data_IF_209268129954
#
_entry.id   IF_209268129954
#
_cell.length_a   1.000
_cell.length_b   1.000
_cell.length_c   1.000
_cell.angle_alpha   90.00
_cell.angle_beta   90.00
_cell.angle_gamma   90.00
#
_symmetry.space_group_name_H-M   'P 1'
#
loop_
_entity.id
_entity.type
_entity.pdbx_description
1 polymer ?
#
# COMPACT_ATOMS: atom_id res chain seq x y z
N UNK A 1 -9.65 50.82 -13.32
CA UNK A 1 -10.63 49.56 -12.21
C UNK A 1 -10.71 48.56 -13.35
N UNK A 2 -9.54 47.47 -13.86
CA UNK A 2 -9.65 45.88 -14.38
C UNK A 2 -9.47 45.08 -13.31
N UNK A 3 -9.61 44.80 -12.16
CA UNK A 3 -9.43 43.41 -11.70
C UNK A 3 -8.85 41.93 -12.35
N UNK A 4 -7.66 41.83 -12.53
CA UNK A 4 -7.27 40.33 -12.92
C UNK A 4 -7.13 39.11 -12.00
N UNK A 5 -8.13 38.50 -12.38
CA UNK A 5 -8.22 37.11 -11.48
C UNK A 5 -7.12 36.17 -11.34
N UNK A 6 -6.86 35.66 -10.28
CA UNK A 6 -5.66 34.88 -10.25
C UNK A 6 -5.91 33.38 -11.38
N UNK A 7 -4.98 32.94 -11.78
CA UNK A 7 -5.72 31.32 -12.26
C UNK A 7 -5.26 30.43 -11.00
N UNK A 8 -6.35 29.52 -10.75
CA UNK A 8 -6.93 28.77 -10.25
C UNK A 8 -5.65 27.46 -10.82
N UNK A 9 -4.32 27.46 -10.12
CA UNK A 9 -3.75 26.26 -10.18
C UNK A 9 -4.28 24.93 -8.91
N UNK A 10 -5.50 24.77 -10.31
CA UNK A 10 -5.69 22.80 -9.94
C UNK A 10 -4.43 21.88 -9.89
N UNK A 11 -4.18 21.80 -8.50
CA UNK A 11 -3.85 20.19 -8.36
C UNK A 11 -3.87 19.30 -9.31
N UNK A 12 -2.98 18.84 -9.88
CA UNK A 12 -3.86 17.88 -11.29
C UNK A 12 -3.66 16.83 -10.19
N UNK A 13 -4.39 15.80 -9.71
CA UNK A 13 -4.64 14.64 -8.90
C UNK A 13 -3.59 13.56 -10.05
N UNK A 14 -3.38 12.90 -9.55
CA UNK A 14 -2.20 11.79 -10.14
C UNK A 14 -3.72 10.56 -10.56
N UNK A 15 -3.01 10.50 -12.28
CA UNK A 15 -4.02 9.74 -12.96
C UNK A 15 -4.11 8.81 -12.53
N UNK A 16 -5.20 7.69 -12.27
CA UNK A 16 -5.03 6.53 -10.96
C UNK A 16 -4.02 5.50 -12.29
N UNK A 17 -2.92 5.02 -11.77
CA UNK A 17 -2.12 4.22 -12.40
C UNK A 17 -3.44 3.03 -13.09
N UNK A 18 -3.31 2.83 -14.08
CA UNK A 18 -4.02 1.83 -14.97
C UNK A 18 -4.32 0.57 -14.90
N UNK A 19 -3.39 0.14 -13.90
CA UNK A 19 -3.74 -1.29 -13.15
C UNK A 19 -3.83 -1.43 -11.72
N UNK A 20 -4.04 -0.38 -11.19
CA UNK A 20 -4.14 -0.46 -9.46
C UNK A 20 -5.69 -1.23 -9.36
N UNK A 21 -6.01 -2.02 -8.22
CA UNK A 21 -6.96 -2.23 -7.90
C UNK A 21 -7.95 -1.61 -7.34
N UNK A 22 -9.23 -1.62 -7.53
CA UNK A 22 -9.98 -0.75 -6.86
C UNK A 22 -10.19 -0.88 -5.31
N UNK A 23 -9.87 0.48 -4.54
CA UNK A 23 -10.36 0.16 -3.23
C UNK A 23 -11.57 0.04 -2.95
N UNK A 24 -12.35 -1.22 -1.92
CA UNK A 24 -13.85 -1.59 -1.89
C UNK A 24 -13.76 -0.21 -0.31
N UNK A 25 -15.50 -0.51 -0.16
CA UNK A 25 -15.76 0.49 1.30
C UNK A 25 -15.40 0.33 2.53
N UNK A 26 -14.83 -0.80 2.89
CA UNK A 26 -14.51 -1.41 4.13
C UNK A 26 -12.30 -1.10 4.23
N UNK A 27 -11.96 -1.47 2.69
CA UNK A 27 -10.42 -0.50 2.75
C UNK A 27 -10.31 0.95 2.62
N UNK A 28 -11.70 1.88 1.78
CA UNK A 28 -11.71 3.01 2.30
C UNK A 28 -11.46 3.71 3.44
N UNK A 29 -12.48 3.16 4.28
CA UNK A 29 -12.68 2.89 5.78
C UNK A 29 -10.97 2.55 6.51
N UNK A 30 -10.31 2.06 6.17
CA UNK A 30 -9.06 1.21 6.93
C UNK A 30 -8.43 2.72 6.25
N UNK A 31 -8.02 3.19 5.05
CA UNK A 31 -7.17 3.74 4.31
C UNK A 31 -7.63 5.06 5.19
N UNK A 32 -8.40 5.54 5.36
CA UNK A 32 -8.98 7.13 5.86
C UNK A 32 -7.68 6.80 7.48
N UNK A 33 -8.43 5.95 8.18
CA UNK A 33 -7.34 6.26 9.29
C UNK A 33 -6.23 5.94 9.59
N UNK A 34 -5.50 5.10 8.56
CA UNK A 34 -4.26 5.05 8.24
C UNK A 34 -3.58 6.56 7.98
N UNK A 35 -4.47 7.43 7.30
CA UNK A 35 -3.78 8.42 7.07
C UNK A 35 -4.16 9.84 7.52
N UNK A 36 -4.87 9.44 8.65
CA UNK A 36 -5.04 10.47 10.21
C UNK A 36 -3.45 10.34 11.01
N UNK A 37 -2.78 8.56 11.33
CA UNK A 37 -2.26 8.43 11.60
C UNK A 37 -0.91 8.62 11.15
N UNK A 38 -1.17 8.20 10.21
CA UNK A 38 0.36 8.57 9.21
C UNK A 38 0.83 10.11 8.62
N UNK A 39 -0.25 10.99 8.65
CA UNK A 39 -0.22 12.23 8.74
C UNK A 39 0.29 13.18 9.99
N UNK A 40 -0.31 12.84 11.11
CA UNK A 40 -0.19 13.23 12.33
C UNK A 40 1.40 12.74 12.77
N UNK A 41 2.07 11.56 12.51
CA UNK A 41 3.31 10.54 12.77
C UNK A 41 4.71 11.83 11.70
N UNK A 42 4.04 12.02 10.51
CA UNK A 42 4.70 12.93 9.61
C UNK A 42 4.99 14.08 10.11
N UNK A 43 3.99 15.07 10.90
CA UNK A 43 3.99 15.88 11.45
C UNK A 43 4.71 16.30 12.80
N UNK A 44 4.99 14.92 13.21
CA UNK A 44 5.31 14.87 14.77
C UNK A 44 4.58 14.63 16.08
N UNK A 45 3.34 14.30 15.52
CA UNK A 45 1.99 14.92 16.84
C UNK A 45 2.12 13.60 17.03
N UNK A 46 2.03 14.62 18.93
CA UNK A 46 2.57 13.05 20.12
C UNK A 46 1.44 12.24 20.23
N UNK A 47 -0.02 12.37 19.54
CA UNK A 47 -0.97 11.50 19.55
C UNK A 47 -0.77 9.87 18.89
N UNK A 48 0.16 10.45 17.40
CA UNK A 48 0.09 9.45 16.34
C UNK A 48 1.51 8.91 16.75
N UNK A 49 2.22 9.74 17.31
CA UNK A 49 3.52 8.77 17.92
C UNK A 49 3.11 7.85 18.99
N UNK A 50 2.48 8.14 19.94
CA UNK A 50 1.83 6.72 20.95
C UNK A 50 1.11 6.30 20.12
N UNK A 51 0.30 6.79 19.63
CA UNK A 51 -0.83 5.58 18.77
C UNK A 51 -0.05 3.96 17.90
N UNK A 52 0.65 4.95 17.18
CA UNK A 52 1.92 4.11 16.03
C UNK A 52 2.71 2.79 17.10
N UNK A 53 3.02 3.86 18.19
CA UNK A 53 4.10 2.91 19.25
C UNK A 53 3.17 1.61 19.82
N UNK A 54 2.23 2.04 20.22
CA UNK A 54 1.05 0.94 21.08
C UNK A 54 0.44 -0.31 19.55
N UNK A 55 0.12 0.19 18.75
CA UNK A 55 0.20 -0.49 17.41
C UNK A 55 1.16 -1.41 17.50
N UNK A 56 2.32 -1.03 17.35
CA UNK A 56 3.69 -2.07 17.10
C UNK A 56 4.06 -3.03 18.63
N UNK A 57 3.55 -2.61 19.52
CA UNK A 57 3.96 -3.30 20.66
C UNK A 57 2.22 -4.77 21.01
N UNK A 58 1.20 -4.68 19.80
CA UNK A 58 0.46 -5.63 19.87
C UNK A 58 0.39 -6.54 18.22
N UNK A 59 1.29 -6.20 17.74
CA UNK A 59 1.34 -7.20 16.27
C UNK A 59 1.19 -8.55 16.74
N UNK A 60 0.29 -8.71 16.14
CA UNK A 60 -0.14 -10.63 16.18
C UNK A 60 -0.34 -11.64 17.11
N UNK A 61 -0.76 -10.17 18.13
CA UNK A 61 -2.31 -10.59 18.83
C UNK A 61 -3.67 -10.34 18.31
N UNK A 62 -4.31 -10.83 18.92
CA UNK A 62 -5.23 -10.66 18.35
C UNK A 62 -6.52 -9.29 18.79
N UNK A 63 -7.58 -9.07 18.03
CA UNK A 63 -8.51 -7.56 18.46
C UNK A 63 -8.77 -8.03 19.98
N UNK A 64 -8.97 -7.05 20.92
CA UNK A 64 -9.54 -7.16 22.10
C UNK A 64 -8.73 -7.57 23.01
N UNK A 65 -7.65 -8.43 22.89
CA UNK A 65 -6.27 -8.43 23.85
C UNK A 65 -5.66 -7.65 24.56
N UNK A 66 -5.29 -6.35 23.69
CA UNK A 66 -5.29 -5.07 24.32
C UNK A 66 -6.07 -3.87 24.01
N UNK A 67 -6.68 -3.10 25.47
CA UNK A 67 -7.80 -2.06 25.43
C UNK A 67 -6.36 -0.78 24.88
N UNK A 68 -5.60 -0.62 24.77
CA UNK A 68 -4.71 0.84 24.96
C UNK A 68 -4.79 1.12 23.42
N UNK A 69 -5.45 0.32 22.59
CA UNK A 69 -5.67 0.42 21.06
C UNK A 69 -7.03 0.71 20.43
N UNK A 70 -7.68 0.60 21.25
CA UNK A 70 -9.68 0.49 21.00
C UNK A 70 -9.90 1.51 20.35
N UNK A 71 -9.47 2.91 20.48
CA UNK A 71 -10.37 3.67 19.99
C UNK A 71 -9.66 3.86 18.33
N UNK A 72 -8.29 3.27 17.99
CA UNK A 72 -7.86 3.00 17.00
C UNK A 72 -8.03 2.00 15.98
N UNK A 73 -8.45 1.05 16.28
CA UNK A 73 -8.88 -0.52 15.63
C UNK A 73 -10.70 -0.57 15.82
N UNK A 74 -11.34 0.67 16.21
CA UNK A 74 -12.92 0.62 16.24
C UNK A 74 -13.13 -0.05 15.07
N UNK A 75 -14.14 -0.62 14.55
CA UNK A 75 -14.60 -0.72 13.76
C UNK A 75 -15.94 -0.37 13.55
N UNK A 76 -16.69 0.16 12.31
CA UNK A 76 -17.86 0.86 11.99
C UNK A 76 -18.73 -0.20 12.14
N UNK A 77 -19.78 0.38 12.73
CA UNK A 77 -20.80 -0.69 12.58
C UNK A 77 -21.56 -1.47 11.44
N UNK A 78 -21.93 -0.77 10.27
CA UNK A 78 -21.98 -0.65 8.58
C UNK A 78 -21.06 -2.09 8.40
N UNK A 79 -19.76 -2.16 8.90
CA UNK A 79 -18.80 -3.77 8.50
C UNK A 79 -18.28 -4.42 9.94
N UNK A 80 -19.13 -4.44 10.60
CA UNK A 80 -18.86 -5.73 11.61
C UNK A 80 -19.97 -7.05 11.38
N UNK A 81 -20.88 -6.95 10.11
CA UNK A 81 -21.41 -7.51 9.62
C UNK A 81 -23.23 -8.15 10.03
N UNK A 82 -23.78 -8.67 9.84
CA UNK A 82 -24.82 -9.27 10.23
C UNK A 82 -25.42 -9.41 11.59
N UNK A 83 -24.04 -10.29 12.24
CA UNK A 83 -24.45 -10.83 13.64
C UNK A 83 -23.22 -10.64 14.19
N UNK A 84 -23.34 -10.45 15.28
CA UNK A 84 -21.98 -10.21 16.92
C UNK A 84 -21.97 -11.03 17.47
N UNK A 85 -20.89 -12.43 17.12
CA UNK A 85 -20.57 -13.82 17.95
C UNK A 85 -19.41 -13.27 19.14
N UNK A 86 -19.21 -14.32 19.63
CA UNK A 86 -18.44 -14.02 20.87
C UNK A 86 -16.65 -13.52 20.35
N UNK A 87 -16.67 -14.00 18.95
CA UNK A 87 -15.37 -14.07 17.99
C UNK A 87 -15.28 -12.53 17.95
N UNK A 88 -13.88 -11.95 17.31
CA UNK A 88 -13.37 -10.74 16.69
C UNK A 88 -14.39 -11.13 14.85
N UNK A 89 -15.20 -10.03 14.52
CA UNK A 89 -15.34 -10.26 12.92
C UNK A 89 -14.01 -10.40 12.12
N UNK A 90 -14.47 -10.79 10.43
CA UNK A 90 -13.19 -10.65 9.81
C UNK A 90 -12.41 -9.38 10.07
N UNK A 91 -13.67 -8.33 9.98
CA UNK A 91 -13.03 -7.21 9.75
C UNK A 91 -12.41 -6.50 10.80
N UNK A 92 -12.71 -6.77 12.17
CA UNK A 92 -11.81 -6.18 12.98
C UNK A 92 -10.51 -7.31 12.81
N UNK A 93 -10.34 -8.20 12.41
CA UNK A 93 -9.20 -8.90 12.54
C UNK A 93 -8.49 -8.42 11.37
N UNK A 94 -9.02 -7.86 10.10
CA UNK A 94 -8.44 -7.17 9.25
C UNK A 94 -7.81 -5.83 9.16
N UNK A 95 -8.46 -4.92 9.94
CA UNK A 95 -8.45 -3.90 10.40
C UNK A 95 -7.25 -3.62 11.91
N UNK A 96 -7.54 -4.75 12.50
CA UNK A 96 -6.45 -4.86 13.63
C UNK A 96 -4.72 -5.21 13.16
N UNK A 97 -4.96 -6.12 11.90
CA UNK A 97 -3.82 -6.42 11.38
C UNK A 97 -3.24 -5.28 10.69
N UNK A 98 -4.33 -4.87 9.59
CA UNK A 98 -3.65 -3.58 8.65
C UNK A 98 -2.62 -2.53 9.46
N UNK A 99 -3.49 -2.24 10.92
CA UNK A 99 -3.17 -1.25 11.51
C UNK A 99 -1.64 -1.64 12.13
N UNK A 100 -1.61 -2.43 12.37
CA UNK A 100 -0.83 -3.40 13.17
C UNK A 100 0.92 -3.17 12.47
N UNK A 101 0.60 -3.59 11.19
CA UNK A 101 1.71 -4.09 10.34
C UNK A 101 2.10 -2.48 9.29
N UNK A 102 0.94 -1.31 9.47
CA UNK A 102 1.70 -0.31 8.96
C UNK A 102 2.14 0.51 10.10
N UNK A 103 2.19 0.31 11.24
CA UNK A 103 2.71 0.84 12.12
C UNK A 103 4.24 0.32 12.60
N UNK A 104 4.36 -0.97 12.00
CA UNK A 104 5.08 -1.50 11.77
C UNK A 104 6.71 -0.73 10.45
N UNK A 105 5.81 -0.68 9.29
CA UNK A 105 6.37 -0.15 7.65
C UNK A 105 6.49 0.86 7.92
N UNK A 106 5.80 2.33 8.95
CA UNK A 106 6.03 3.28 9.09
C UNK A 106 7.16 3.80 10.39
N UNK A 107 8.00 3.06 10.85
CA UNK A 107 8.51 2.82 12.46
C UNK A 107 9.99 3.48 11.32
N UNK A 108 9.98 4.86 12.38
CA UNK A 108 11.69 5.43 12.09
C UNK A 108 11.54 6.27 10.41
N UNK A 109 10.36 5.99 9.65
CA UNK A 109 10.49 6.66 8.51
C UNK A 109 9.61 7.95 9.16
N UNK A 110 10.17 9.37 8.59
CA UNK A 110 9.64 10.30 8.92
C UNK A 110 9.03 11.62 7.63
N UNK A 111 10.33 11.22 6.67
CA UNK A 111 9.92 11.90 5.68
C UNK A 111 9.12 11.13 4.79
N UNK A 112 8.75 9.83 4.43
CA UNK A 112 7.66 9.57 3.76
C UNK A 112 6.49 8.77 4.32
N UNK A 113 5.24 8.72 3.16
CA UNK A 113 4.34 7.83 3.61
C UNK A 113 4.59 6.60 3.14
N UNK A 114 4.39 5.64 3.81
CA UNK A 114 4.68 4.39 4.01
C UNK A 114 2.91 3.38 3.51
N UNK A 115 1.93 4.36 3.37
CA UNK A 115 0.82 4.43 2.91
C UNK A 115 0.13 4.85 1.55
N UNK A 116 0.54 4.27 0.12
CA UNK A 116 -0.12 5.13 -0.50
C UNK A 116 -1.10 4.26 -1.19
N UNK A 117 -1.78 5.30 -2.16
CA UNK A 117 -2.76 4.29 -3.15
C UNK A 117 -2.63 3.92 -4.39
N UNK A 118 -2.71 2.74 -4.53
CA UNK A 118 -2.66 1.68 -5.69
C UNK A 118 -1.35 1.35 -5.88
N UNK A 119 -1.01 0.99 -4.56
CA UNK A 119 -0.10 0.31 -4.69
C UNK A 119 0.17 -0.72 -3.85
N UNK A 120 -0.89 -1.96 -4.61
CA UNK A 120 -1.18 -3.56 -3.75
C UNK A 120 -0.14 -4.54 -3.58
N UNK A 121 -0.08 -5.32 -2.90
CA UNK A 121 0.94 -5.89 -2.10
C UNK A 121 1.76 -6.91 -3.16
N UNK A 122 1.28 -7.41 -3.98
CA UNK A 122 2.31 -8.32 -5.59
C UNK A 122 2.66 -7.39 -6.21
N UNK A 123 2.70 -5.82 -6.73
CA UNK A 123 3.06 -4.98 -7.27
C UNK A 123 4.66 -4.18 -5.91
N UNK A 124 4.00 -4.67 -4.90
CA UNK A 124 5.01 -3.85 -3.68
C UNK A 124 6.48 -5.15 -3.84
N UNK A 125 5.44 -6.05 -3.72
CA UNK A 125 6.91 -7.18 -3.97
C UNK A 125 7.61 -7.26 -5.03
N UNK A 126 6.94 -7.21 -6.36
CA UNK A 126 7.69 -7.41 -7.45
C UNK A 126 8.76 -6.16 -7.52
N UNK A 127 8.57 -4.95 -6.77
CA UNK A 127 9.33 -3.97 -6.68
C UNK A 127 10.88 -4.09 -6.10
N UNK A 128 10.39 -4.73 -4.72
CA UNK A 128 11.95 -5.38 -3.94
C UNK A 128 12.17 -6.59 -4.97
N UNK A 129 12.00 -7.19 -5.76
CA UNK A 129 12.04 -8.04 -6.68
C UNK A 129 13.60 -7.34 -7.35
N UNK A 130 13.28 -6.25 -7.64
CA UNK A 130 14.14 -5.22 -8.70
C UNK A 130 15.78 -5.32 -8.34
N UNK A 131 15.93 -5.54 -7.12
CA UNK A 131 17.42 -6.12 -6.72
C UNK A 131 17.58 -7.36 -6.71
N UNK A 132 18.50 -7.71 -7.84
CA UNK A 132 18.76 -9.04 -7.63
C UNK A 132 19.52 -9.60 -7.06
N UNK A 133 20.25 -9.35 -5.98
CA UNK A 133 20.87 -10.22 -4.70
C UNK A 133 19.76 -10.74 -3.67
N UNK A 134 18.64 -9.67 -3.58
CA UNK A 134 17.33 -10.02 -2.63
C UNK A 134 16.30 -10.87 -3.37
N UNK A 135 16.52 -10.91 -4.51
CA UNK A 135 15.03 -11.18 -4.94
C UNK A 135 14.81 -12.53 -5.31
N UNK A 136 15.50 -13.92 -5.00
CA UNK A 136 15.51 -15.40 -4.62
C UNK A 136 14.83 -15.23 -3.35
N UNK A 137 15.23 -14.36 -2.40
CA UNK A 137 14.77 -14.63 -0.90
C UNK A 137 13.69 -14.03 -0.93
N UNK A 138 13.08 -13.09 -1.74
CA UNK A 138 11.94 -12.01 -1.64
C UNK A 138 10.89 -13.07 -2.38
N UNK A 139 11.41 -13.55 -3.18
CA UNK A 139 10.26 -14.72 -4.01
C UNK A 139 10.06 -16.17 -3.39
N UNK A 140 10.92 -16.49 -2.34
CA UNK A 140 10.85 -17.57 -1.74
C UNK A 140 9.74 -17.33 -0.73
N UNK A 141 9.42 -15.83 0.01
CA UNK A 141 8.58 -15.80 1.15
C UNK A 141 7.53 -15.47 -0.02
N UNK A 142 7.35 -15.00 -0.49
CA UNK A 142 5.99 -14.71 -1.25
C UNK A 142 5.32 -16.00 -2.24
N UNK A 143 6.13 -16.97 -2.32
CA UNK A 143 5.70 -18.33 -2.22
C UNK A 143 4.78 -19.01 -1.07
N UNK A 144 6.02 -18.65 0.10
CA UNK A 144 5.50 -19.15 1.27
C UNK A 144 4.33 -18.84 2.11
N UNK A 145 3.90 -17.21 1.32
CA UNK A 145 2.84 -16.36 1.89
C UNK A 145 1.70 -17.19 0.69
N UNK A 146 1.80 -17.16 0.01
CA UNK A 146 0.76 -17.98 -1.15
C UNK A 146 0.21 -19.24 -0.79
N UNK A 147 1.07 -20.03 -0.25
CA UNK A 147 0.55 -21.23 0.59
C UNK A 147 0.38 -21.30 1.83
N UNK A 148 0.57 -20.22 2.68
CA UNK A 148 -0.15 -20.07 3.98
C UNK A 148 -1.41 -20.97 4.45
N UNK A 149 -1.73 -21.73 5.36
CA UNK A 149 -2.76 -22.64 5.41
C UNK A 149 -3.92 -21.60 7.09
N UNK A 150 -3.36 -20.76 7.46
CA UNK A 150 -3.83 -20.19 8.46
C UNK A 150 -3.75 -19.24 8.36
N UNK A 151 -4.91 -17.95 8.81
CA UNK A 151 -4.55 -16.38 9.53
C UNK A 151 -3.45 -15.96 9.93
N UNK A 152 -2.70 -16.52 11.01
CA UNK A 152 -1.55 -16.56 11.58
C UNK A 152 -0.53 -16.64 10.76
N UNK A 153 0.02 -17.63 10.07
CA UNK A 153 0.69 -17.60 9.11
C UNK A 153 0.98 -16.64 8.41
N UNK A 154 -0.07 -16.73 7.79
CA UNK A 154 -0.27 -15.54 6.45
C UNK A 154 0.16 -14.00 7.40
N UNK A 155 -0.13 -13.75 8.32
CA UNK A 155 0.00 -12.27 8.73
C UNK A 155 1.79 -12.65 9.58
N UNK A 156 2.26 -13.46 9.72
CA UNK A 156 3.42 -13.62 9.62
C UNK A 156 4.13 -13.56 8.52
N UNK A 157 3.99 -14.20 7.93
CA UNK A 157 4.19 -13.77 6.34
C UNK A 157 4.37 -12.29 5.93
N UNK A 158 3.43 -11.64 6.20
CA UNK A 158 2.97 -10.45 5.64
C UNK A 158 4.10 -9.27 6.72
N UNK A 159 4.05 -9.67 8.13
CA UNK A 159 4.99 -8.98 8.66
C UNK A 159 6.69 -8.91 8.58
N UNK A 160 7.08 -10.12 8.14
CA UNK A 160 8.15 -10.66 7.19
C UNK A 160 8.72 -9.77 5.82
N UNK A 161 7.45 -9.46 5.17
CA UNK A 161 7.58 -8.70 3.79
C UNK A 161 7.47 -7.11 4.33
N UNK A 162 6.85 -6.69 4.60
CA UNK A 162 6.32 -5.01 5.45
C UNK A 162 7.42 -4.88 5.75
N UNK A 163 8.98 -5.88 6.88
CA UNK A 163 9.97 -5.21 6.85
C UNK A 163 10.92 -4.98 5.52
N UNK A 164 10.87 -5.92 4.78
CA UNK A 164 11.31 -5.90 3.63
C UNK A 164 11.03 -4.50 2.93
N UNK A 165 9.81 -4.26 2.96
CA UNK A 165 9.69 -3.02 2.15
C UNK A 165 9.56 -1.70 2.80
N UNK A 166 9.57 -1.85 4.19
CA UNK A 166 10.02 -0.60 4.78
C UNK A 166 11.89 -0.30 4.49
N UNK A 167 12.33 -1.77 5.17
CA UNK A 167 14.04 -1.29 4.63
C UNK A 167 14.25 -0.30 3.04
N UNK A 168 13.48 -1.24 2.22
CA UNK A 168 13.66 -0.35 0.66
C UNK A 168 12.31 0.66 0.37
N UNK A 169 11.85 1.19 1.30
CA UNK A 169 11.21 2.32 1.05
C UNK A 169 10.07 2.38 0.68
N UNK A 170 9.57 0.93 0.30
CA UNK A 170 8.28 0.30 -0.45
C UNK A 170 7.19 0.97 -0.28
N UNK A 171 6.52 1.73 -0.73
CA UNK A 171 4.94 2.15 0.21
C UNK A 171 3.40 0.78 0.07
N UNK A 172 2.77 1.00 0.23
CA UNK A 172 1.82 0.16 0.34
C UNK A 172 0.71 0.76 0.22
N UNK A 173 -0.72 0.19 -0.39
CA UNK A 173 -2.16 0.33 0.01
C UNK A 173 -2.77 -0.53 0.96
N UNK A 174 -2.84 0.00 2.19
CA UNK A 174 -3.28 -0.44 3.34
C UNK A 174 -5.11 -1.07 3.12
N UNK A 175 -5.26 0.19 2.39
CA UNK A 175 -6.57 -0.11 2.32
C UNK A 175 -7.00 -0.82 1.64
N UNK A 176 -6.30 -1.46 0.61
CA UNK A 176 -6.38 -3.00 -0.44
C UNK A 176 -6.19 -3.81 0.27
N UNK A 177 -4.94 -3.58 1.48
CA UNK A 177 -4.81 -4.79 1.92
C UNK A 177 -5.53 -5.50 3.04
N UNK A 178 -6.15 -4.66 4.08
CA UNK A 178 -7.26 -4.56 4.77
C UNK A 178 -8.62 -5.31 3.98
N UNK A 179 -8.64 -5.27 2.70
CA UNK A 179 -9.81 -5.85 2.37
C UNK A 179 -9.29 -7.30 1.91
N UNK A 180 -8.25 -7.42 1.31
CA UNK A 180 -7.89 -8.80 1.03
C UNK A 180 -7.87 -9.58 2.29
N UNK A 181 -7.12 -9.51 3.22
CA UNK A 181 -7.21 -9.95 4.82
C UNK A 181 -8.66 -10.29 5.21
N UNK A 182 -9.78 -8.98 5.02
CA UNK A 182 -10.97 -9.00 5.17
C UNK A 182 -11.45 -10.50 4.36
N UNK A 183 -10.87 -10.99 3.52
CA UNK A 183 -11.39 -11.41 2.61
C UNK A 183 -10.49 -12.96 2.64
N UNK A 184 -9.54 -13.20 3.17
CA UNK A 184 -8.89 -14.50 3.02
C UNK A 184 -9.45 -14.98 4.07
N UNK A 185 -9.86 -14.88 5.27
CA UNK A 185 -10.62 -15.55 6.17
C UNK A 185 -12.20 -15.98 5.89
N UNK A 186 -12.64 -15.72 4.85
CA UNK A 186 -13.61 -16.48 3.76
C UNK A 186 -13.32 -17.81 3.81
N UNK A 187 -14.55 -18.70 3.47
CA UNK A 187 -13.38 -20.03 3.07
C UNK A 187 -13.47 -20.11 1.05
N UNK A 188 -13.75 -19.18 0.25
CA UNK A 188 -13.57 -18.90 -0.28
C UNK A 188 -12.15 -18.00 -0.94
N UNK A 189 -11.97 -17.47 0.27
CA UNK A 189 -11.17 -16.18 -0.32
C UNK A 189 -9.85 -16.55 -0.52
N UNK A 190 -9.22 -17.32 0.06
CA UNK A 190 -7.88 -17.46 0.18
C UNK A 190 -7.64 -17.64 -1.07
N UNK A 191 -7.91 -18.58 -2.52
CA UNK A 191 -7.68 -18.60 -3.64
C UNK A 191 -8.27 -17.14 -4.33
N UNK A 192 -9.21 -16.42 -4.30
CA UNK A 192 -9.12 -15.85 -5.02
C UNK A 192 -7.99 -14.62 -4.58
N UNK A 193 -7.98 -14.24 -3.19
CA UNK A 193 -6.64 -13.14 -2.66
C UNK A 193 -4.98 -13.73 -3.44
N UNK A 194 -4.78 -14.77 -3.15
CA UNK A 194 -3.59 -15.26 -3.41
C UNK A 194 -3.81 -15.22 -5.09
N UNK A 195 -4.86 -15.41 -6.14
CA UNK A 195 -4.72 -15.23 -7.58
C UNK A 195 -4.64 -13.64 -7.37
N UNK A 196 -5.35 -12.70 -7.02
CA UNK A 196 -4.85 -10.88 -7.05
C UNK A 196 -3.62 -10.95 -6.62
N UNK A 197 -2.78 -11.11 -5.66
CA UNK A 197 -1.28 -10.81 -5.27
C UNK A 197 -0.67 -11.18 -6.51
N UNK A 198 -0.71 -12.65 -6.69
CA UNK A 198 0.49 -13.47 -8.16
C UNK A 198 0.10 -12.27 -9.33
N UNK A 199 -1.10 -11.87 -9.13
CA UNK A 199 -1.58 -11.21 -10.77
C UNK A 199 -0.84 -9.65 -10.48
N UNK A 200 -1.06 -8.91 -9.43
CA UNK A 200 -0.50 -7.65 -9.18
C UNK A 200 0.88 -8.12 -9.20
N UNK A 201 1.57 -9.19 -8.97
CA UNK A 201 2.82 -9.38 -8.95
C UNK A 201 3.56 -9.19 -10.39
N UNK A 202 3.21 -10.25 -11.57
CA UNK A 202 3.38 -10.02 -12.87
C UNK A 202 3.51 -9.06 -13.90
N UNK A 203 1.75 -8.38 -13.54
CA UNK A 203 1.69 -7.06 -14.07
C UNK A 203 2.80 -5.77 -14.27
N UNK A 204 3.49 -6.31 -13.32
CA UNK A 204 4.63 -5.45 -13.27
C UNK A 204 5.66 -5.05 -14.73
N UNK A 205 6.09 -4.86 -15.42
CA UNK A 205 7.24 -4.63 -16.32
C UNK A 205 8.64 -5.04 -15.55
N UNK A 206 9.07 -6.54 -16.36
CA UNK A 206 10.48 -6.67 -15.69
C UNK A 206 11.42 -5.67 -15.41
N UNK A 207 12.30 -6.06 -14.58
CA UNK A 207 13.04 -4.88 -14.18
C UNK A 207 14.21 -4.21 -15.53
N UNK A 208 14.86 -5.18 -16.37
CA UNK A 208 14.80 -4.57 -17.32
C UNK A 208 14.09 -3.75 -18.51
N UNK A 209 12.71 -4.17 -18.65
CA UNK A 209 12.07 -3.06 -19.39
C UNK A 209 12.01 -1.64 -18.94
N UNK A 210 12.32 -1.69 -17.74
CA UNK A 210 11.93 -0.12 -17.25
C UNK A 210 13.44 0.88 -17.69
N UNK A 211 14.35 0.20 -18.52
CA UNK A 211 15.46 0.78 -18.64
C UNK A 211 15.12 1.01 -20.43
N UNK A 212 14.36 1.22 -20.96
CA UNK A 212 13.97 0.95 -22.46
C UNK A 212 13.00 2.29 -22.51
N UNK A 213 12.61 3.15 -21.45
CA UNK A 213 11.44 4.00 -21.92
C UNK A 213 11.78 5.83 -21.49
N UNK A 214 13.40 5.89 -21.55
CA UNK A 214 13.59 7.45 -21.47
C UNK A 214 14.38 7.69 -22.48
N UNK A 215 14.16 7.60 -23.57
CA UNK A 215 14.84 7.71 -24.65
C UNK A 215 13.65 8.17 -25.54
N UNK A 216 12.86 9.63 -25.55
CA UNK A 216 12.59 10.14 -26.57
C UNK A 216 13.54 11.25 -26.70
N UNK A 217 14.22 10.66 -28.17
CA UNK A 217 15.83 11.25 -28.72
C UNK A 217 14.35 12.49 -29.47
N UNK A 218 14.66 13.75 -29.38
CA UNK A 218 14.04 14.86 -30.13
C UNK A 218 15.04 15.45 -31.34
N UNK A 219 15.30 15.00 -32.52
CA UNK A 219 15.70 15.45 -33.59
C UNK A 219 16.35 14.72 -34.51
N UNK A 220 15.52 14.76 -36.10
CA UNK A 220 15.84 14.59 -37.22
C UNK A 220 14.57 14.94 -38.11
N UNK A 221 14.03 15.32 -39.10
CA UNK A 221 14.41 16.40 -39.69
C UNK A 221 13.37 17.13 -40.29
N UNK A 222 13.50 18.75 -40.15
CA UNK A 222 12.75 19.78 -40.93
C UNK A 222 13.60 20.95 -40.97
N UNK A 223 13.81 21.40 -41.72
CA UNK A 223 14.18 22.71 -42.10
C UNK A 223 14.16 23.15 -43.85
N UNK A 224 13.47 23.87 -44.32
CA UNK A 224 13.41 24.25 -45.82
C UNK A 224 14.37 25.88 -45.93
N UNK A 225 14.52 25.43 -47.36
CA UNK A 225 15.46 26.22 -48.13
C UNK A 225 15.16 28.14 -48.05
N UNK A 226 16.31 28.87 -47.62
CA UNK A 226 15.92 30.02 -47.68
C UNK A 226 17.34 30.78 -47.83
N UNK A 227 17.25 32.10 -48.87
CA UNK A 227 18.47 32.33 -49.78
C UNK A 227 18.75 33.60 -49.71
N UNK A 228 20.52 34.15 -49.76
CA UNK A 228 21.24 35.46 -49.99
C UNK A 228 22.35 35.33 -50.67
N UNK A 229 22.65 35.50 -52.28
CA UNK A 229 23.16 36.72 -52.42
C UNK A 229 24.41 37.66 -52.34
N UNK A 230 25.19 37.63 -53.33
CA UNK A 230 26.96 38.53 -53.22
C UNK A 230 27.76 37.31 -52.61
N UNK A 231 29.06 37.64 -53.38
CA UNK A 231 29.82 38.23 -54.49
C UNK A 231 30.23 37.46 -55.27
#
# INVERSE_FOLDING_TARGET
MTVAAPADNVAKSPEPKRYARPRGPFGGYVATRIVVLQDGYLREESFAIAALARLRAVVGREPGEDFTILEQTRVAEKYLGDRLGDDPTHTERAMHTALTLYAVHQQSIRDMPMHQDGIGLGRAVSLLCSDPDSAVAVRRRFAALGTATSYAAVTTHLRSLIRLLRDHRIALDYGVLAEDLATLQKPWGPAQVRGLWGRDFYRQPEPGDRRGDDSTDPKADSAPAGATSEE
#
